data_IF_267413308624
#
_entry.id   IF_267413308624
#
_cell.length_a   1.000
_cell.length_b   1.000
_cell.length_c   1.000
_cell.angle_alpha   90.00
_cell.angle_beta   90.00
_cell.angle_gamma   90.00
#
_symmetry.space_group_name_H-M   'P 1'
#
loop_
_entity.id
_entity.type
_entity.pdbx_description
1 polymer ?
#
# COMPACT_ATOMS: atom_id res chain seq x y z
N UNK A 1 19.58 1.50 0.73
CA UNK A 1 19.05 0.39 -0.87
C UNK A 1 19.96 0.28 -1.40
N UNK A 2 20.13 -1.15 -1.95
CA UNK A 2 21.16 -1.95 -2.39
C UNK A 2 21.60 -1.69 -3.46
N UNK A 3 22.42 -1.36 -4.11
CA UNK A 3 22.36 -0.60 -5.60
C UNK A 3 22.00 -2.35 -6.62
N UNK A 4 21.58 -1.37 -7.81
CA UNK A 4 21.31 -2.50 -8.85
C UNK A 4 20.17 -3.59 -8.23
N UNK A 5 18.95 -3.24 -7.22
CA UNK A 5 18.28 -4.16 -6.87
C UNK A 5 16.61 -3.84 -6.96
N UNK A 6 15.67 -4.33 -7.60
CA UNK A 6 14.34 -4.36 -7.17
C UNK A 6 14.61 -3.76 -5.70
N UNK A 7 13.48 -2.81 -5.83
CA UNK A 7 13.15 -2.47 -4.14
C UNK A 7 11.39 -2.75 -4.36
N UNK A 8 10.55 -3.17 -3.66
CA UNK A 8 9.11 -2.95 -3.60
C UNK A 8 8.59 -2.00 -1.83
N UNK A 9 7.92 -1.51 -2.21
CA UNK A 9 7.21 -1.12 -0.78
C UNK A 9 5.51 -1.49 -0.45
N UNK A 10 5.24 -2.10 0.83
CA UNK A 10 4.00 -2.20 0.77
C UNK A 10 3.88 -1.41 1.89
N UNK A 11 2.39 -0.35 1.64
CA UNK A 11 2.03 0.02 2.80
C UNK A 11 0.74 -0.83 3.29
N UNK A 12 0.52 -0.61 5.10
CA UNK A 12 -0.44 -0.97 5.02
C UNK A 12 -1.09 -0.04 5.77
N UNK A 13 -2.23 0.62 5.92
CA UNK A 13 -3.21 0.90 6.66
C UNK A 13 -4.79 0.85 6.79
N UNK A 14 -4.97 1.41 7.88
CA UNK A 14 -7.04 1.14 8.49
C UNK A 14 -7.27 2.46 7.72
N UNK A 15 -6.30 3.47 7.29
CA UNK A 15 -7.44 4.79 7.20
C UNK A 15 -6.44 5.92 6.82
N UNK A 16 -7.30 6.97 6.40
CA UNK A 16 -6.47 8.53 5.71
C UNK A 16 -5.28 8.51 7.05
N UNK A 17 -4.44 9.36 6.01
CA UNK A 17 -3.38 10.13 6.46
C UNK A 17 -4.04 11.11 7.42
N UNK A 18 -3.77 11.92 8.48
CA UNK A 18 -4.22 13.43 9.39
C UNK A 18 -3.00 13.95 9.53
N UNK A 19 -1.74 13.77 9.25
CA UNK A 19 -0.59 14.57 9.55
C UNK A 19 0.25 14.42 8.30
N UNK A 20 1.17 15.07 8.31
CA UNK A 20 3.07 15.09 7.42
C UNK A 20 2.67 15.61 6.12
N UNK A 21 4.10 15.86 5.38
CA UNK A 21 4.46 16.48 4.27
C UNK A 21 3.07 16.01 2.99
N UNK A 22 2.49 16.85 2.22
CA UNK A 22 1.85 16.69 1.47
C UNK A 22 2.52 15.25 0.64
N UNK A 23 1.66 14.86 0.03
CA UNK A 23 1.76 13.60 -1.00
C UNK A 23 2.52 13.45 -1.90
N UNK A 24 2.40 14.62 -2.89
CA UNK A 24 2.90 15.12 -3.85
C UNK A 24 4.27 15.34 -3.48
N UNK A 25 4.88 15.69 -2.88
CA UNK A 25 6.36 16.01 -2.28
C UNK A 25 7.31 15.04 -2.12
N UNK A 26 6.73 13.60 -1.46
CA UNK A 26 7.71 12.76 -1.20
C UNK A 26 7.22 11.11 -2.07
N UNK A 27 6.07 11.30 -2.91
CA UNK A 27 5.79 10.13 -3.90
C UNK A 27 6.57 9.79 -5.06
N UNK A 28 7.42 11.02 -5.69
CA UNK A 28 8.09 10.91 -7.18
C UNK A 28 8.79 10.42 -6.76
N UNK A 29 9.78 10.85 -5.30
CA UNK A 29 11.12 10.20 -4.76
C UNK A 29 11.29 9.10 -4.76
N UNK A 30 10.18 8.08 -3.66
CA UNK A 30 9.66 7.00 -3.59
C UNK A 30 9.47 5.85 -4.78
N UNK A 31 8.59 6.39 -5.27
CA UNK A 31 8.19 6.02 -6.85
C UNK A 31 9.38 5.87 -8.19
N UNK A 32 10.55 6.74 -8.01
CA UNK A 32 11.80 6.43 -8.90
C UNK A 32 12.35 5.54 -7.85
N UNK A 33 12.79 4.85 -7.02
CA UNK A 33 13.16 3.87 -6.29
C UNK A 33 12.69 2.81 -5.81
N UNK A 34 11.45 2.23 -6.02
CA UNK A 34 10.60 1.26 -5.65
C UNK A 34 9.12 1.33 -6.36
N UNK A 35 8.87 -0.11 -6.26
CA UNK A 35 7.29 -0.64 -6.99
C UNK A 35 6.74 -0.33 -5.39
N UNK A 36 5.77 0.32 -5.48
CA UNK A 36 4.71 0.69 -4.26
C UNK A 36 3.70 0.07 -4.69
N UNK A 37 3.37 -1.06 -3.40
CA UNK A 37 1.87 -1.56 -3.06
C UNK A 37 1.26 -0.98 -1.99
N UNK A 38 -0.17 -1.39 -1.91
CA UNK A 38 -0.54 -0.62 -0.67
C UNK A 38 -1.87 -2.09 -0.07
N UNK A 39 -1.66 -2.50 0.91
CA UNK A 39 -2.95 -3.27 1.43
C UNK A 39 -3.65 -2.20 2.70
N UNK A 40 -5.28 -2.50 2.57
CA UNK A 40 -5.99 -1.49 3.72
C UNK A 40 -6.65 -2.28 4.02
N UNK A 41 -6.78 -1.94 5.38
CA UNK A 41 -7.92 -2.96 6.19
C UNK A 41 -8.94 -1.91 6.58
N UNK A 42 -10.33 -2.34 5.99
CA UNK A 42 -11.68 -1.57 6.84
C UNK A 42 -12.58 -1.09 5.53
N UNK A 43 -13.48 -0.29 5.76
CA UNK A 43 -14.36 0.30 4.58
C UNK A 43 -13.44 1.74 4.89
N UNK A 44 -13.63 2.10 3.37
CA UNK A 44 -12.50 3.12 2.94
C UNK A 44 -14.17 4.53 2.19
N UNK A 45 -14.05 5.66 2.84
CA UNK A 45 -14.71 6.63 2.06
C UNK A 45 -14.07 7.13 0.90
N UNK A 46 -14.75 7.48 -0.37
CA UNK A 46 -14.41 8.15 -1.36
C UNK A 46 -12.85 8.38 -1.33
N UNK A 47 -12.91 9.44 -0.66
CA UNK A 47 -11.47 10.80 -0.14
C UNK A 47 -10.00 9.69 0.39
N UNK A 48 -10.89 8.49 1.32
CA UNK A 48 -9.43 7.17 0.98
C UNK A 48 -9.06 6.66 0.62
N UNK A 49 -9.66 6.39 -0.59
CA UNK A 49 -9.47 5.68 -1.73
C UNK A 49 -9.09 6.44 -2.48
N UNK A 50 -9.18 7.17 -3.02
CA UNK A 50 -8.32 8.91 -3.94
C UNK A 50 -6.97 8.76 -3.17
N UNK A 51 -6.64 9.07 -2.08
CA UNK A 51 -5.49 9.15 -1.43
C UNK A 51 -4.68 7.82 -1.31
N UNK A 52 -5.22 6.56 -1.31
CA UNK A 52 -4.89 5.26 -1.21
C UNK A 52 -4.09 5.03 -2.95
N UNK A 53 -5.45 5.29 -3.84
CA UNK A 53 -4.42 5.45 -5.20
C UNK A 53 -3.33 6.30 -5.59
N UNK A 54 -3.07 7.25 -5.04
CA UNK A 54 -1.89 8.03 -5.57
C UNK A 54 -0.82 7.54 -4.50
N UNK A 55 -0.73 6.64 -3.97
CA UNK A 55 0.54 6.11 -3.18
C UNK A 55 1.21 4.99 -3.47
N UNK A 56 0.27 4.00 -4.59
CA UNK A 56 0.64 3.04 -5.18
C UNK A 56 1.05 3.42 -6.59
N UNK A 57 2.23 2.26 -7.38
CA UNK A 57 2.65 1.90 -8.68
C UNK A 57 1.61 2.06 -9.76
N UNK A 58 1.39 2.21 -10.77
CA UNK A 58 0.84 1.47 -11.67
C UNK A 58 0.79 0.32 -12.48
N UNK A 59 0.26 -0.32 -13.02
CA UNK A 59 -1.09 -0.06 -12.95
C UNK A 59 -1.78 -0.26 -11.83
N UNK A 60 -3.09 0.77 -10.81
CA UNK A 60 -3.51 1.12 -10.05
C UNK A 60 -4.16 -0.36 -9.52
N UNK A 61 -5.01 -1.32 -10.73
CA UNK A 61 -5.64 -2.27 -9.85
C UNK A 61 -4.58 -3.50 -9.51
N UNK A 62 -3.51 -3.71 -9.92
CA UNK A 62 -2.70 -4.54 -9.61
C UNK A 62 -1.59 -4.40 -8.27
N UNK A 63 -1.51 -2.76 -7.83
CA UNK A 63 -1.02 -2.39 -6.73
C UNK A 63 -1.86 -2.45 -5.17
N UNK A 64 -3.18 -2.28 -5.03
CA UNK A 64 -4.01 -2.02 -4.02
C UNK A 64 -4.95 -3.25 -4.33
N UNK A 65 -4.50 -3.53 -2.90
CA UNK A 65 -5.70 -5.17 -1.96
C UNK A 65 -6.01 -4.48 -0.94
N UNK A 66 -7.12 -4.96 -0.55
CA UNK A 66 -8.09 -4.65 0.70
C UNK A 66 -8.43 -5.98 1.27
N UNK A 67 -8.77 -5.87 2.37
CA UNK A 67 -8.90 -6.63 3.58
C UNK A 67 -9.94 -5.78 4.08
N UNK A 68 -11.37 -6.78 4.40
CA UNK A 68 -12.69 -6.08 5.62
C UNK A 68 -12.51 -5.94 6.62
N UNK A 69 -11.11 -6.44 7.56
CA UNK A 69 -10.83 -6.10 9.15
C UNK A 69 -9.54 -7.30 9.42
N UNK A 70 -9.20 -7.20 10.62
CA UNK A 70 -8.17 -7.75 10.71
C UNK A 70 -8.23 -9.16 10.94
N UNK A 71 -9.14 -9.45 10.74
CA UNK A 71 -9.46 -10.86 10.90
C UNK A 71 -9.22 -12.07 9.87
N UNK A 72 -9.75 -10.77 8.45
CA UNK A 72 -9.52 -11.10 7.16
C UNK A 72 -7.96 -11.14 6.97
N UNK A 73 -7.56 -9.91 7.41
CA UNK A 73 -5.73 -10.00 7.57
C UNK A 73 -4.81 -11.20 8.21
N UNK A 74 -5.66 -11.61 9.39
CA UNK A 74 -4.96 -12.88 9.85
C UNK A 74 -4.77 -13.94 9.18
N UNK A 75 -6.42 -14.08 8.18
CA UNK A 75 -6.50 -15.24 7.38
C UNK A 75 -5.64 -15.37 6.09
N UNK A 76 -5.22 -14.15 5.71
CA UNK A 76 -4.56 -13.81 4.70
C UNK A 76 -2.92 -14.17 5.25
N UNK A 77 -2.79 -13.55 6.17
CA UNK A 77 -1.54 -13.91 6.81
C UNK A 77 -0.90 -15.44 6.86
N UNK A 78 -2.00 -16.16 7.22
CA UNK A 78 -2.20 -17.65 7.78
C UNK A 78 -1.83 -18.43 5.92
N UNK A 79 -2.60 -17.64 4.96
CA UNK A 79 -2.33 -18.76 3.67
C UNK A 79 -0.99 -18.37 3.14
N UNK A 80 -0.36 -17.15 3.17
CA UNK A 80 0.95 -16.73 2.94
C UNK A 80 1.84 -18.06 3.40
N UNK A 81 1.76 -17.83 4.94
CA UNK A 81 2.63 -18.86 5.41
C UNK A 81 2.38 -20.28 5.30
N UNK A 82 1.47 -20.54 4.40
CA UNK A 82 1.74 -22.07 4.39
C UNK A 82 1.77 -21.87 3.15
N UNK A 83 2.14 -21.44 2.60
CA UNK A 83 3.12 -20.91 0.89
C UNK A 83 4.81 -21.09 1.07
N UNK A 84 5.13 -20.81 2.08
CA UNK A 84 6.42 -20.80 2.31
C UNK A 84 6.86 -22.05 3.17
#
# INVERSE_FOLDING_TARGET
MREGTKHEVLILTNGKANCGKPLSTVLPALHAKANVFALTIGSFSASGNKELTSYVSKPTPAHIFAVKNFQNLQKLLNLIKAEI
#
